data_IF_543940325127
#
_entry.id   IF_543940325127
#
_cell.length_a   1.000
_cell.length_b   1.000
_cell.length_c   1.000
_cell.angle_alpha   90.00
_cell.angle_beta   90.00
_cell.angle_gamma   90.00
#
_symmetry.space_group_name_H-M   'P 1'
#
loop_
_entity.id
_entity.type
_entity.pdbx_description
1 polymer ?
#
# COMPACT_ATOMS: atom_id res chain seq x y z
N UNK A 1 -15.83 15.56 -8.33
CA UNK A 1 -15.61 14.18 -8.17
C UNK A 1 -14.62 13.75 -8.19
N UNK A 2 -13.03 14.40 -8.59
CA UNK A 2 -11.61 14.05 -8.39
C UNK A 2 -11.39 14.31 -6.57
N UNK A 3 -11.61 15.55 -5.54
CA UNK A 3 -11.59 15.59 -4.89
C UNK A 3 -11.85 14.60 -3.76
N UNK A 4 -13.50 14.16 -3.98
CA UNK A 4 -13.96 13.04 -3.33
C UNK A 4 -13.01 11.85 -3.49
N UNK A 5 -12.60 11.42 -4.73
CA UNK A 5 -11.45 10.51 -4.92
C UNK A 5 -10.56 10.08 -4.24
N UNK A 6 -10.35 11.88 -3.99
CA UNK A 6 -8.47 11.91 -3.17
C UNK A 6 -9.09 11.40 -2.03
N UNK A 7 -9.89 12.30 -0.86
CA UNK A 7 -10.64 11.87 0.21
C UNK A 7 -10.72 10.28 0.42
N UNK A 8 -11.27 10.16 -0.16
CA UNK A 8 -11.56 8.38 -0.30
C UNK A 8 -10.15 7.62 -0.30
N UNK A 9 -9.17 7.86 -1.45
CA UNK A 9 -7.60 7.12 -0.97
C UNK A 9 -7.48 7.05 -0.25
N UNK A 10 -7.08 8.47 0.47
CA UNK A 10 -6.06 8.40 1.51
C UNK A 10 -7.46 8.33 3.02
N UNK A 11 -8.42 8.20 3.14
CA UNK A 11 -8.97 7.63 4.34
C UNK A 11 -8.55 5.82 3.84
N UNK A 12 -8.69 5.53 3.17
CA UNK A 12 -8.09 4.31 2.74
C UNK A 12 -6.69 3.65 3.16
N UNK A 13 -5.82 4.63 2.51
CA UNK A 13 -4.84 4.08 2.68
C UNK A 13 -4.22 5.00 4.69
N UNK A 14 -5.31 5.79 5.31
CA UNK A 14 -4.83 5.81 6.75
C UNK A 14 -5.38 4.62 7.46
N UNK A 15 -6.62 4.08 7.15
CA UNK A 15 -7.50 2.33 7.49
C UNK A 15 -6.08 1.29 7.12
N UNK A 16 -5.50 1.54 6.35
CA UNK A 16 -4.40 0.25 6.43
C UNK A 16 -3.16 0.54 6.96
N UNK A 17 -2.85 1.63 7.11
CA UNK A 17 -1.89 1.58 8.02
C UNK A 17 -2.16 1.23 9.62
N UNK A 18 -4.09 1.68 9.75
CA UNK A 18 -4.18 1.47 11.00
C UNK A 18 -4.42 -0.17 11.08
N UNK A 19 -4.68 -1.01 9.95
CA UNK A 19 -4.90 -2.26 9.83
C UNK A 19 -3.73 -3.33 9.85
N UNK A 20 -2.71 -2.60 9.43
CA UNK A 20 -1.43 -3.53 9.93
C UNK A 20 -0.84 -3.43 11.00
N UNK A 21 -1.32 -2.38 11.46
CA UNK A 21 -0.82 -2.29 12.91
C UNK A 21 -1.69 -2.74 14.59
N UNK A 22 -2.98 -3.21 13.39
CA UNK A 22 -4.15 -3.99 14.56
C UNK A 22 -4.47 -5.45 13.72
N UNK A 23 -5.55 -5.80 13.55
CA UNK A 23 -6.04 -6.98 13.20
C UNK A 23 -5.98 -8.15 12.33
N UNK A 24 -5.48 -6.88 11.26
CA UNK A 24 -4.85 -7.27 9.42
C UNK A 24 -5.51 -7.84 8.53
N UNK A 25 -6.67 -8.16 8.87
CA UNK A 25 -7.64 -8.28 8.14
C UNK A 25 -7.64 -8.15 6.25
N UNK A 26 -7.23 -6.75 6.32
CA UNK A 26 -6.91 -6.16 4.52
C UNK A 26 -5.56 -5.95 4.06
N UNK A 27 -5.18 -5.99 5.08
CA UNK A 27 -3.45 -5.88 4.99
C UNK A 27 -2.61 -6.89 3.89
N UNK A 28 -3.16 -8.25 4.71
CA UNK A 28 -2.51 -9.32 4.17
C UNK A 28 -3.02 -9.54 2.46
N UNK A 29 -4.04 -9.12 1.90
CA UNK A 29 -4.13 -9.17 0.85
C UNK A 29 -4.01 -7.80 -0.62
N UNK A 30 -2.83 -7.59 -0.54
CA UNK A 30 -2.77 -6.57 -1.65
C UNK A 30 -3.62 -6.59 -2.82
N UNK A 31 -4.39 -7.57 -3.32
CA UNK A 31 -5.07 -7.69 -4.07
C UNK A 31 -6.56 -6.82 -3.70
N UNK A 32 -7.07 -7.45 -2.50
CA UNK A 32 -8.20 -6.85 -1.79
C UNK A 32 -8.12 -5.56 -2.02
N UNK A 33 -7.04 -4.92 -1.12
CA UNK A 33 -6.47 -3.14 -1.54
C UNK A 33 -6.72 -3.17 -2.69
N UNK A 34 -6.15 -3.48 -3.88
CA UNK A 34 -5.88 -3.19 -5.11
C UNK A 34 -7.69 -3.16 -6.28
N UNK A 35 -8.22 -4.13 -5.66
CA UNK A 35 -9.58 -3.90 -5.53
C UNK A 35 -10.23 -2.74 -5.19
N UNK A 36 -9.99 -2.31 -4.09
CA UNK A 36 -11.04 -0.93 -3.01
C UNK A 36 -10.36 0.08 -3.88
N UNK A 37 -9.09 0.23 -4.01
CA UNK A 37 -8.50 1.66 -4.18
C UNK A 37 -8.78 1.78 -5.80
N UNK A 38 -9.24 0.58 -7.25
CA UNK A 38 -9.33 0.57 -7.92
C UNK A 38 -10.72 1.31 -8.24
N UNK A 39 -12.28 0.52 -7.68
CA UNK A 39 -13.14 0.85 -7.52
C UNK A 39 -13.43 2.28 -7.07
N UNK A 40 -12.60 2.52 -5.94
CA UNK A 40 -12.73 4.65 -6.00
C UNK A 40 -12.09 5.44 -6.81
N UNK A 41 -10.79 4.85 -7.61
CA UNK A 41 -10.38 5.28 -8.41
C UNK A 41 -11.63 5.48 -10.02
N UNK A 42 -12.28 4.83 -10.00
CA UNK A 42 -12.85 4.21 -10.93
C UNK A 42 -12.46 3.28 -12.29
N UNK A 43 -11.28 2.76 -11.96
CA UNK A 43 -10.77 1.89 -12.84
C UNK A 43 -10.05 0.33 -11.92
N UNK A 44 -11.25 -0.15 -12.18
CA UNK A 44 -10.76 -1.56 -11.49
C UNK A 44 -10.25 -2.78 -11.65
N UNK A 45 -9.70 -2.67 -13.07
CA UNK A 45 -9.01 -3.35 -14.06
C UNK A 45 -7.55 -3.00 -13.93
N UNK A 46 -7.37 -1.50 -13.72
CA UNK A 46 -5.85 -1.45 -13.54
C UNK A 46 -5.30 -1.42 -11.81
N UNK A 47 -6.64 -1.03 -11.08
CA UNK A 47 -6.23 -1.83 -9.63
C UNK A 47 -5.99 -2.96 -8.80
N UNK A 48 -6.72 -4.23 -10.06
CA UNK A 48 -6.82 -5.58 -9.64
C UNK A 48 -4.81 -6.02 -10.04
N UNK A 49 -5.02 -5.10 -11.11
CA UNK A 49 -3.55 -5.53 -12.13
C UNK A 49 -2.93 -5.08 -11.23
N UNK A 50 -2.23 -4.01 -10.66
CA UNK A 50 -1.50 -3.96 -9.89
C UNK A 50 -1.21 -4.71 -8.49
N UNK A 51 -2.85 -5.33 -7.49
CA UNK A 51 -2.61 -5.27 -6.22
C UNK A 51 -2.67 -7.03 -6.69
N UNK A 52 -2.68 -7.59 -7.68
CA UNK A 52 -2.19 -8.89 -8.16
C UNK A 52 -0.71 -9.43 -8.34
N UNK A 53 0.22 -8.45 -8.84
CA UNK A 53 1.24 -8.26 -9.09
C UNK A 53 1.91 -8.02 -7.84
N UNK A 54 1.60 -6.99 -7.23
CA UNK A 54 1.57 -6.95 -6.16
C UNK A 54 1.91 -8.14 -4.55
N UNK A 55 0.52 -8.68 -5.01
CA UNK A 55 0.14 -10.38 -4.02
C UNK A 55 1.36 -11.07 -4.52
N UNK A 56 1.67 -11.20 -5.77
CA UNK A 56 2.56 -12.04 -6.65
C UNK A 56 4.07 -11.90 -5.98
N UNK A 57 4.43 -10.61 -5.92
CA UNK A 57 5.97 -10.09 -5.72
C UNK A 57 5.68 -10.43 -3.74
N UNK A 58 5.08 -10.01 -3.30
CA UNK A 58 4.82 -10.56 -1.62
C UNK A 58 4.95 -11.99 -1.21
N UNK A 59 4.41 -12.47 -2.03
CA UNK A 59 4.69 -14.42 -2.03
C UNK A 59 6.34 -14.70 -2.75
N UNK A 60 6.63 -13.83 -3.09
CA UNK A 60 7.86 -14.56 -3.42
C UNK A 60 9.43 -13.82 -2.40
N UNK A 61 9.00 -12.56 -1.66
CA UNK A 61 9.50 -12.10 -0.53
C UNK A 61 8.88 -12.64 0.30
N UNK A 62 9.81 -13.55 0.91
CA UNK A 62 9.84 -14.01 2.06
C UNK A 62 10.67 -13.72 3.61
N UNK A 63 9.45 -12.72 3.96
CA UNK A 63 10.90 -11.98 5.42
C UNK A 63 11.58 -12.76 6.82
N UNK A 64 12.82 -13.76 5.84
CA UNK A 64 13.32 -14.22 6.82
C UNK A 64 14.48 -13.49 7.65
N UNK A 65 14.83 -14.01 8.49
CA UNK A 65 15.48 -12.88 9.58
C UNK A 65 15.56 -12.24 10.12
N UNK A 66 13.97 -11.26 10.86
CA UNK A 66 13.90 -9.96 11.07
C UNK A 66 14.34 -8.75 9.92
N UNK A 67 14.09 -9.40 8.52
CA UNK A 67 14.08 -8.50 7.48
C UNK A 67 12.63 -7.76 7.45
N UNK A 68 12.60 -6.30 7.45
CA UNK A 68 11.16 -6.32 6.83
C UNK A 68 10.51 -6.18 5.83
N UNK A 69 9.63 -6.80 5.72
CA UNK A 69 8.76 -6.96 4.24
C UNK A 69 8.57 -5.51 3.93
N UNK A 70 8.73 -5.59 2.52
CA UNK A 70 7.97 -4.56 1.90
C UNK A 70 6.50 -4.10 2.47
N UNK A 71 5.72 -3.03 1.97
CA UNK A 71 4.54 -2.65 2.54
C UNK A 71 3.72 -2.87 1.48
N UNK A 72 3.33 -4.03 0.69
CA UNK A 72 2.62 -4.03 -0.49
C UNK A 72 1.46 -3.85 -0.58
N UNK A 73 0.52 -3.73 0.34
CA UNK A 73 -0.56 -2.93 -0.08
C UNK A 73 -0.80 -1.10 0.35
N UNK A 74 0.32 -0.64 0.77
CA UNK A 74 0.43 1.02 0.59
C UNK A 74 1.29 1.20 -0.65
N UNK A 75 2.14 0.14 -1.44
CA UNK A 75 2.44 -0.11 -2.48
C UNK A 75 1.30 -0.16 -3.40
N UNK A 76 0.48 -0.77 -3.50
CA UNK A 76 -0.83 -0.99 -3.95
C UNK A 76 -1.74 0.03 -4.25
N UNK A 77 -2.29 0.69 -3.28
CA UNK A 77 -2.92 2.24 -2.97
C UNK A 77 -2.40 3.48 -3.84
N UNK A 78 -0.85 3.62 -3.72
CA UNK A 78 0.18 4.60 -4.45
C UNK A 78 0.08 3.95 -5.74
N UNK A 79 0.20 3.06 -6.30
CA UNK A 79 0.20 2.03 -7.55
C UNK A 79 -0.76 2.62 -8.16
N UNK A 80 -2.01 2.20 -7.56
CA UNK A 80 -3.05 2.36 -8.66
C UNK A 80 -3.44 4.26 -8.50
N UNK A 81 -3.21 4.95 -7.82
CA UNK A 81 -3.39 6.18 -7.27
C UNK A 81 -2.65 6.75 -8.88
N UNK A 82 -1.98 6.86 -9.08
CA UNK A 82 -0.77 7.01 -10.05
C UNK A 82 -1.09 6.53 -11.62
N UNK A 83 -1.34 5.12 -11.58
CA UNK A 83 -1.85 4.66 -12.62
C UNK A 83 -3.08 5.15 -13.68
N UNK A 84 -4.08 5.19 -12.46
CA UNK A 84 -5.10 6.12 -12.89
C UNK A 84 -4.89 7.25 -12.84
N UNK A 85 -3.93 7.96 -12.28
CA UNK A 85 -4.61 9.21 -12.56
C UNK A 85 -3.26 9.83 -13.80
N UNK A 86 -2.14 9.43 -13.99
CA UNK A 86 -1.66 9.80 -14.69
C UNK A 86 -1.77 8.84 -16.32
N UNK A 87 -2.39 7.40 -16.04
CA UNK A 87 -2.84 7.05 -17.62
C UNK A 87 -0.83 6.45 -17.95
N UNK A 88 -0.75 6.20 -17.03
CA UNK A 88 0.82 5.97 -17.74
C UNK A 88 1.18 4.30 -17.74
N UNK A 89 0.20 3.70 -17.43
CA UNK A 89 0.05 2.31 -17.61
C UNK A 89 0.31 1.56 -16.05
N UNK A 90 0.01 -0.02 -16.36
CA UNK A 90 0.72 -0.35 -14.41
C UNK A 90 1.85 -0.37 -14.41
N UNK A 91 3.11 -1.24 -15.88
CA UNK A 91 3.84 -1.17 -14.99
C UNK A 91 4.22 0.06 -14.50
N UNK A 92 4.69 0.95 -15.25
CA UNK A 92 5.48 2.96 -14.64
C UNK A 92 5.04 2.70 -13.08
N UNK A 93 3.31 2.44 -13.28
CA UNK A 93 2.46 2.53 -11.44
C UNK A 93 3.10 1.63 -10.30
N UNK A 94 3.75 0.53 -11.36
CA UNK A 94 4.40 -0.43 -10.67
C UNK A 94 5.52 -0.11 -10.12
N UNK A 95 6.42 0.42 -11.03
CA UNK A 95 8.45 0.94 -11.02
C UNK A 95 8.14 1.92 -10.02
N UNK A 96 7.14 2.79 -9.62
CA UNK A 96 6.83 3.88 -9.01
C UNK A 96 6.51 3.24 -7.41
N UNK A 97 5.26 3.18 -7.30
CA UNK A 97 4.50 2.03 -6.26
C UNK A 97 5.48 1.38 -5.46
N UNK A 98 6.64 0.54 -5.63
CA UNK A 98 7.37 -0.34 -5.02
C UNK A 98 8.37 0.01 -4.06
N UNK A 99 8.95 1.47 -4.70
CA UNK A 99 10.24 1.95 -4.09
C UNK A 99 9.31 2.81 -2.66
N UNK A 100 8.13 3.49 -2.86
CA UNK A 100 6.99 4.57 -2.60
C UNK A 100 6.56 3.75 -0.79
N UNK A 101 6.91 2.23 -1.44
CA UNK A 101 5.53 1.17 -0.44
C UNK A 101 7.28 0.73 0.45
N UNK A 102 8.36 0.84 -0.17
CA UNK A 102 9.51 0.45 0.69
C UNK A 102 10.10 1.96 1.34
N UNK A 103 9.81 2.65 1.17
CA UNK A 103 9.62 4.32 2.06
C UNK A 103 9.14 4.42 2.86
N UNK A 104 7.86 3.83 3.19
CA UNK A 104 6.83 3.75 3.58
C UNK A 104 7.10 2.79 5.06
N UNK A 105 7.66 2.00 5.17
CA UNK A 105 8.44 1.43 6.10
C UNK A 105 9.62 1.82 6.71
N UNK A 106 10.20 2.75 6.21
CA UNK A 106 11.41 3.28 6.73
C UNK A 106 10.58 4.24 7.71
N UNK A 107 9.92 4.91 7.52
CA UNK A 107 9.28 5.69 8.36
C UNK A 107 8.45 5.13 9.29
N UNK A 108 7.69 4.17 8.90
CA UNK A 108 7.20 3.22 10.17
C UNK A 108 8.00 2.50 11.37
N UNK A 109 9.17 2.33 10.82
CA UNK A 109 10.64 2.11 11.78
C UNK A 109 10.98 3.10 12.67
N UNK A 110 10.90 4.44 11.55
CA UNK A 110 11.14 5.36 12.70
C UNK A 110 10.06 5.91 13.41
N UNK A 111 8.83 5.84 13.05
CA UNK A 111 7.79 6.02 14.26
C UNK A 111 7.75 5.21 15.39
N UNK A 112 7.76 3.68 15.21
CA UNK A 112 8.26 2.45 16.09
C UNK A 112 9.57 3.03 17.27
N UNK A 113 10.27 3.34 16.35
CA UNK A 113 11.61 3.72 17.65
C UNK A 113 10.77 4.52 18.54
N UNK A 114 9.84 5.94 17.80
CA UNK A 114 9.56 7.04 18.57
C UNK A 114 8.57 6.61 19.75
N UNK A 115 7.75 5.55 19.38
CA UNK A 115 6.77 5.32 20.33
C UNK A 115 7.72 4.46 21.23
N UNK A 116 8.15 3.53 21.01
CA UNK A 116 9.08 3.19 21.88
C UNK A 116 9.89 4.34 23.18
N UNK A 117 10.46 5.02 22.24
CA UNK A 117 11.24 5.80 23.41
C UNK A 117 10.38 6.71 24.50
N UNK A 118 8.74 6.81 24.20
CA UNK A 118 7.92 7.45 24.43
C UNK A 118 7.11 6.26 25.79
N UNK A 119 6.90 5.12 25.70
CA UNK A 119 6.96 4.38 26.38
C UNK A 119 7.84 3.72 27.54
N UNK A 120 8.76 4.07 27.50
CA UNK A 120 9.73 3.78 28.77
C UNK A 120 10.16 4.82 29.77
N UNK A 121 9.08 5.52 29.65
CA UNK A 121 8.49 6.85 30.81
C UNK A 121 7.12 6.93 31.32
#
# INVERSE_FOLDING_TARGET
MEVIQNILIVILAGYMTVDQNGPVVLSWFSVIVGMISGLIMGDMNTGLMIGGTFQLMSLGVAALGGASAPNYGLATIIGTFIAVRTGTGVDAAIAVGLPVGLLAIQLEVVVRIHINFISDF
#
